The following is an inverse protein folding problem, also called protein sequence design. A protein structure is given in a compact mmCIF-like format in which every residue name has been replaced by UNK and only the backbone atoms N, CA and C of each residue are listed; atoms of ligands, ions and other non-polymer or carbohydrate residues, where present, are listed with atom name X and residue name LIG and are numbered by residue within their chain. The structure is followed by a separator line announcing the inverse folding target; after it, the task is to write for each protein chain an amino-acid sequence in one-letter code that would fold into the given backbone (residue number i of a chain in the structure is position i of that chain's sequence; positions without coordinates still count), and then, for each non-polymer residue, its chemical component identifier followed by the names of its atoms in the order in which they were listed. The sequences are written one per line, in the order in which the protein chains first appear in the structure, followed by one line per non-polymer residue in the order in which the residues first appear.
data_IF_810955435844
#
_entry.id   IF_810955435844
#
_cell.length_a   1.000
_cell.length_b   1.000
_cell.length_c   1.000
_cell.angle_alpha   90.00
_cell.angle_beta   90.00
_cell.angle_gamma   90.00
#
_symmetry.space_group_name_H-M   'P 1'
#
loop_
_entity.id
_entity.type
_entity.pdbx_description
1 polymer ?
#
# COMPACT_ATOMS: atom_id res chain seq x y z
N UNK A 1 67.91 -0.14 61.84
CA UNK A 1 68.44 0.17 63.31
C UNK A 1 67.15 -1.00 64.05
N UNK A 2 68.08 -1.99 65.07
CA UNK A 2 67.17 -2.88 65.22
C UNK A 2 65.89 -2.47 66.27
N UNK A 3 64.89 -2.68 66.32
CA UNK A 3 63.38 -2.39 67.11
C UNK A 3 64.16 -3.27 67.92
N UNK A 4 64.26 -2.29 69.31
CA UNK A 4 64.20 -2.60 70.71
C UNK A 4 63.21 -3.75 70.97
N UNK A 5 62.88 -4.44 70.99
CA UNK A 5 61.89 -5.46 71.31
C UNK A 5 60.96 -5.53 72.67
N UNK A 6 60.32 -4.76 72.69
CA UNK A 6 59.36 -4.24 74.28
C UNK A 6 59.01 -5.66 74.89
N UNK A 7 59.41 -6.18 75.79
CA UNK A 7 58.33 -6.90 76.90
C UNK A 7 56.97 -6.63 76.46
N UNK A 8 55.93 -7.78 76.64
CA UNK A 8 54.88 -7.60 77.02
C UNK A 8 54.15 -6.94 78.25
N UNK A 9 55.01 -7.20 79.51
CA UNK A 9 55.13 -6.34 80.83
C UNK A 9 55.24 -4.96 80.61
N UNK A 10 56.28 -4.69 79.58
CA UNK A 10 57.05 -3.37 79.37
C UNK A 10 55.68 -2.45 78.43
N UNK A 11 54.90 -3.29 77.68
CA UNK A 11 54.51 -2.65 76.97
C UNK A 11 52.88 -2.27 77.68
N UNK A 12 52.35 -2.67 78.81
CA UNK A 12 51.64 -2.81 79.60
C UNK A 12 52.15 -1.47 80.40
N UNK A 13 53.40 -1.43 80.62
CA UNK A 13 53.72 -0.60 81.52
C UNK A 13 53.74 1.18 80.73
N UNK A 14 54.32 0.92 79.63
CA UNK A 14 53.93 2.39 78.82
C UNK A 14 52.90 2.37 78.31
N UNK A 15 51.93 1.80 77.95
CA UNK A 15 50.28 2.19 78.15
C UNK A 15 49.74 2.52 79.74
N UNK A 16 50.25 2.87 80.48
CA UNK A 16 49.94 2.98 82.02
C UNK A 16 48.50 1.83 82.41
N UNK A 17 49.36 0.76 82.11
CA UNK A 17 48.16 -0.62 82.78
C UNK A 17 48.75 -1.42 83.53
N UNK A 18 48.54 -2.34 84.35
CA UNK A 18 48.79 -3.15 85.28
C UNK A 18 48.61 -4.72 83.29
N UNK A 19 49.75 -5.20 84.52
CA UNK A 19 50.03 -6.49 83.68
C UNK A 19 48.56 -7.67 83.85
N UNK A 20 48.04 -7.56 82.02
CA UNK A 20 47.34 -8.81 81.99
C UNK A 20 45.69 -7.33 81.87
N UNK A 21 45.71 -6.23 81.78
CA UNK A 21 44.59 -6.01 81.26
C UNK A 21 43.68 -5.93 80.24
N UNK A 22 42.98 -6.37 79.61
CA UNK A 22 41.86 -7.04 78.51
C UNK A 22 41.86 -6.05 77.66
N UNK A 23 41.96 -6.99 76.34
CA UNK A 23 42.23 -6.01 74.87
C UNK A 23 41.26 -4.81 74.48
N UNK A 24 39.96 -4.68 76.04
CA UNK A 24 39.47 -3.29 75.48
C UNK A 24 39.84 -2.52 76.24
N UNK A 25 40.32 -2.83 77.57
CA UNK A 25 41.78 -1.53 78.54
C UNK A 25 42.33 -1.23 77.79
N UNK A 26 43.63 -1.92 76.89
CA UNK A 26 44.12 -1.84 76.13
C UNK A 26 44.14 -0.56 74.95
N UNK A 27 42.83 -1.02 74.64
CA UNK A 27 42.83 -0.56 73.14
C UNK A 27 42.28 1.43 73.66
N UNK A 28 41.68 1.19 74.86
CA UNK A 28 40.80 2.28 75.42
C UNK A 28 42.53 3.46 76.03
N UNK A 29 43.36 2.80 76.35
CA UNK A 29 44.05 3.60 76.70
C UNK A 29 45.35 3.99 75.16
N UNK A 30 45.50 3.01 75.04
CA UNK A 30 46.15 3.47 73.08
C UNK A 30 46.02 5.18 72.60
N UNK A 31 44.01 4.49 72.20
CA UNK A 31 43.46 6.12 72.02
C UNK A 31 43.70 7.44 72.83
N UNK A 32 43.47 7.32 74.37
CA UNK A 32 43.96 8.48 75.36
C UNK A 32 45.25 8.78 74.93
N UNK A 33 45.92 8.00 75.16
CA UNK A 33 47.94 8.41 75.08
C UNK A 33 48.12 9.08 73.82
N UNK A 34 47.56 8.28 72.48
CA UNK A 34 47.88 8.66 71.51
C UNK A 34 47.03 9.92 70.99
N UNK A 35 45.91 10.71 71.41
CA UNK A 35 45.61 11.66 71.89
C UNK A 35 46.61 12.52 72.37
N UNK A 36 46.53 12.12 73.60
CA UNK A 36 47.06 13.16 74.24
C UNK A 36 49.11 13.80 73.99
N UNK A 37 49.37 12.23 73.14
CA UNK A 37 50.78 13.05 72.55
C UNK A 37 50.75 13.18 71.04
N UNK A 38 49.76 13.16 70.17
CA UNK A 38 49.57 13.37 68.97
C UNK A 38 50.28 14.72 68.14
N UNK A 39 51.21 14.98 67.81
CA UNK A 39 52.46 15.72 67.20
C UNK A 39 51.72 16.43 66.46
N UNK A 40 50.49 16.93 66.52
CA UNK A 40 49.95 18.12 65.63
C UNK A 40 48.95 18.44 67.30
N UNK A 41 48.86 18.45 68.29
CA UNK A 41 47.93 18.94 68.98
C UNK A 41 48.60 19.28 70.55
N UNK A 42 49.45 17.74 70.78
CA UNK A 42 50.71 18.11 71.75
C UNK A 42 51.97 19.23 72.14
N UNK A 43 52.07 20.05 72.88
CA UNK A 43 53.05 21.57 73.03
C UNK A 43 54.31 20.80 73.51
N UNK A 44 54.05 19.76 73.90
CA UNK A 44 55.29 18.64 74.07
C UNK A 44 56.25 18.61 73.66
N UNK A 45 58.16 19.10 73.73
CA UNK A 45 58.58 18.38 72.83
C UNK A 45 59.13 16.99 72.23
N UNK A 46 58.87 16.88 73.47
CA UNK A 46 59.36 15.24 72.94
C UNK A 46 57.91 13.96 72.70
N UNK A 47 56.75 14.88 72.48
CA UNK A 47 55.82 14.61 72.02
C UNK A 47 55.65 13.16 71.06
N UNK A 48 56.38 13.41 69.73
CA UNK A 48 56.06 12.50 68.98
C UNK A 48 57.26 11.02 68.93
N UNK A 49 58.45 11.49 70.12
CA UNK A 49 59.12 10.26 70.38
C UNK A 49 58.26 9.16 71.56
N UNK A 50 57.35 9.88 72.59
CA UNK A 50 56.34 9.39 73.29
C UNK A 50 55.08 8.39 72.21
N UNK A 51 54.82 9.23 71.21
CA UNK A 51 53.61 8.24 70.37
C UNK A 51 54.25 7.56 70.03
N UNK A 52 55.61 7.52 69.19
CA UNK A 52 56.11 6.18 68.77
C UNK A 52 56.25 5.06 69.28
N UNK A 53 56.83 5.35 71.11
CA UNK A 53 56.67 4.35 71.81
C UNK A 53 55.25 3.64 72.38
N UNK A 54 54.15 4.47 72.63
CA UNK A 54 53.01 4.02 72.92
C UNK A 54 52.25 3.29 71.38
N UNK A 55 52.59 3.39 70.41
CA UNK A 55 52.27 2.58 69.64
C UNK A 55 53.17 1.38 69.44
N UNK A 56 54.59 1.32 69.38
CA UNK A 56 55.18 0.16 69.48
C UNK A 56 54.42 -0.68 70.74
N UNK A 57 53.98 -0.11 71.63
CA UNK A 57 53.60 -0.83 72.69
C UNK A 57 52.05 -1.57 72.62
N UNK A 58 51.32 -0.81 71.70
CA UNK A 58 50.00 -1.24 71.08
C UNK A 58 50.08 -2.65 70.83
N UNK A 59 50.99 -2.38 69.22
CA UNK A 59 51.09 -3.24 68.40
C UNK A 59 51.84 -4.61 68.38
N UNK A 60 52.63 -4.69 69.91
CA UNK A 60 53.10 -5.46 70.54
C UNK A 60 52.45 -6.53 71.19
N UNK A 61 51.10 -5.69 72.23
CA UNK A 61 49.92 -6.29 72.68
C UNK A 61 49.02 -6.87 71.92
N UNK A 62 48.26 -5.91 70.49
CA UNK A 62 47.91 -6.64 69.03
C UNK A 62 48.50 -8.42 68.76
N UNK A 63 49.87 -7.85 68.61
CA UNK A 63 50.28 -9.37 67.91
C UNK A 63 50.01 -10.46 68.92
N UNK A 64 50.11 -9.97 70.44
CA UNK A 64 50.47 -11.10 71.08
C UNK A 64 48.94 -11.80 71.70
N UNK A 65 47.91 -10.87 71.29
CA UNK A 65 46.45 -11.38 71.13
C UNK A 65 45.86 -12.43 70.69
N UNK A 66 46.11 -11.88 68.92
CA UNK A 66 46.05 -12.37 67.95
C UNK A 66 46.54 -13.93 67.74
N UNK A 67 47.69 -14.04 68.19
CA UNK A 67 48.77 -15.45 68.30
C UNK A 67 48.12 -16.45 69.11
N UNK A 68 46.94 -16.03 69.43
CA UNK A 68 46.11 -17.18 70.21
C UNK A 68 44.90 -17.83 68.87
N UNK A 69 44.33 -17.34 68.34
CA UNK A 69 43.63 -17.44 66.99
C UNK A 69 43.93 -18.55 65.75
N UNK A 70 43.64 -19.92 65.85
CA UNK A 70 44.02 -20.34 64.43
C UNK A 70 42.87 -19.47 63.35
N UNK A 71 43.92 -19.37 62.02
CA UNK A 71 43.62 -18.92 60.50
C UNK A 71 42.80 -20.50 60.02
N UNK A 72 41.63 -21.09 59.49
CA UNK A 72 40.93 -21.89 59.05
C UNK A 72 40.95 -21.50 57.22
N UNK A 73 41.51 -22.67 57.07
CA UNK A 73 41.94 -22.81 55.65
C UNK A 73 40.60 -24.07 54.60
N UNK A 74 40.10 -23.07 54.28
CA UNK A 74 39.47 -24.03 53.31
C UNK A 74 39.91 -25.15 52.28
N UNK A 75 39.85 -26.60 51.50
CA UNK A 75 40.49 -27.03 50.81
C UNK A 75 40.82 -26.76 49.96
N UNK A 76 41.77 -26.67 49.03
CA UNK A 76 41.95 -26.20 47.05
C UNK A 76 41.74 -27.47 46.70
N UNK A 77 41.07 -28.56 46.84
CA UNK A 77 40.62 -29.56 46.19
C UNK A 77 39.17 -29.50 45.55
N UNK A 78 38.61 -28.88 46.55
CA UNK A 78 36.88 -28.36 46.24
C UNK A 78 36.74 -26.93 44.99
N UNK A 79 37.51 -26.37 45.53
CA UNK A 79 37.26 -25.40 44.18
C UNK A 79 37.90 -26.09 42.70
N UNK A 80 39.11 -26.92 42.76
CA UNK A 80 39.36 -27.55 41.69
C UNK A 80 38.29 -28.13 40.84
N UNK A 81 37.54 -28.89 41.12
CA UNK A 81 36.21 -29.55 40.76
C UNK A 81 34.99 -28.71 40.67
N UNK A 82 34.76 -27.66 41.26
CA UNK A 82 33.72 -26.71 41.09
C UNK A 82 34.17 -25.92 39.53
N UNK A 83 35.28 -25.75 39.50
CA UNK A 83 35.58 -25.49 37.97
C UNK A 83 35.73 -26.42 36.89
N UNK A 84 36.38 -27.50 37.22
CA UNK A 84 36.18 -28.68 36.10
C UNK A 84 34.81 -28.46 35.71
N UNK A 85 33.84 -28.94 36.52
CA UNK A 85 32.15 -28.79 36.16
C UNK A 85 31.76 -27.28 35.33
N UNK A 86 32.15 -26.27 35.76
CA UNK A 86 31.69 -25.37 35.42
C UNK A 86 32.54 -25.36 33.81
N UNK A 87 33.29 -25.95 33.48
CA UNK A 87 34.23 -25.41 31.98
C UNK A 87 33.45 -26.04 31.29
N UNK A 88 32.95 -27.44 32.04
CA UNK A 88 32.29 -28.71 30.79
C UNK A 88 30.95 -28.11 30.85
N UNK A 89 30.54 -27.92 31.69
CA UNK A 89 28.72 -27.08 31.13
C UNK A 89 29.19 -25.59 30.22
N UNK A 90 29.96 -24.93 30.81
CA UNK A 90 30.12 -23.95 29.06
C UNK A 90 30.71 -24.61 27.97
N UNK A 91 31.48 -25.88 27.98
CA UNK A 91 31.72 -26.65 27.12
C UNK A 91 30.34 -27.26 25.85
N UNK A 92 29.72 -27.92 27.07
CA UNK A 92 28.40 -28.16 26.48
C UNK A 92 27.67 -27.18 25.74
N UNK A 93 27.64 -26.20 26.72
CA UNK A 93 26.56 -24.70 26.03
C UNK A 93 27.05 -24.62 24.76
N UNK A 94 28.24 -23.70 24.86
CA UNK A 94 29.00 -23.54 23.64
C UNK A 94 28.79 -24.93 22.35
N UNK A 95 28.91 -25.56 22.82
CA UNK A 95 28.56 -26.68 21.99
C UNK A 95 26.91 -26.76 21.32
N UNK A 96 26.32 -26.90 21.78
CA UNK A 96 24.89 -26.79 21.36
C UNK A 96 24.38 -25.26 20.88
N UNK A 97 25.08 -24.18 21.22
CA UNK A 97 25.03 -22.92 20.62
C UNK A 97 25.59 -22.94 19.35
N UNK A 98 26.55 -23.45 18.88
CA UNK A 98 27.35 -23.88 17.60
C UNK A 98 26.51 -25.01 16.47
N UNK A 99 25.89 -25.77 17.01
CA UNK A 99 25.24 -26.31 16.38
C UNK A 99 24.06 -25.66 16.15
N UNK A 100 23.44 -24.86 16.97
CA UNK A 100 22.09 -24.04 16.81
C UNK A 100 22.28 -22.87 15.33
N UNK A 101 23.67 -22.52 15.52
CA UNK A 101 23.97 -21.60 14.54
C UNK A 101 24.48 -21.76 13.04
N UNK A 102 24.65 -23.40 13.36
CA UNK A 102 24.41 -24.07 11.88
C UNK A 102 23.61 -24.64 11.33
N UNK A 103 22.68 -25.24 12.60
CA UNK A 103 20.96 -25.37 12.21
C UNK A 103 20.43 -23.88 11.10
N UNK A 104 20.64 -22.98 12.25
CA UNK A 104 19.76 -21.92 11.03
C UNK A 104 20.23 -21.70 9.87
N UNK A 105 21.66 -21.75 9.66
CA UNK A 105 22.64 -21.77 8.26
C UNK A 105 22.36 -22.41 7.29
N UNK A 106 22.10 -23.70 7.82
CA UNK A 106 21.31 -25.06 6.95
C UNK A 106 19.89 -24.51 6.52
N UNK A 107 19.44 -24.30 7.35
CA UNK A 107 17.64 -23.68 6.87
C UNK A 107 17.80 -22.10 6.23
N UNK A 108 18.51 -21.32 6.03
CA UNK A 108 18.79 -20.61 5.61
C UNK A 108 19.00 -20.68 4.03
N UNK A 109 20.02 -21.58 3.79
CA UNK A 109 20.61 -22.02 2.60
C UNK A 109 19.44 -22.74 1.53
N UNK A 110 18.35 -23.65 2.63
CA UNK A 110 17.05 -24.71 2.19
C UNK A 110 16.06 -23.30 1.68
N UNK A 111 15.83 -22.38 2.26
CA UNK A 111 14.99 -21.40 2.13
C UNK A 111 15.29 -20.66 0.74
N UNK A 112 17.08 -19.86 0.71
CA UNK A 112 17.24 -19.39 -0.85
C UNK A 112 17.16 -20.01 -1.81
N UNK A 113 17.63 -21.32 -1.44
CA UNK A 113 17.41 -22.72 -2.76
C UNK A 113 15.99 -23.03 -3.13
N UNK A 114 15.32 -22.82 -2.02
CA UNK A 114 13.46 -22.97 -2.43
C UNK A 114 13.10 -21.36 -3.11
N UNK A 115 13.53 -20.60 -2.77
CA UNK A 115 13.02 -19.07 -3.02
C UNK A 115 13.29 -18.82 -4.26
N UNK A 116 14.77 -19.41 -4.79
CA UNK A 116 15.35 -19.05 -6.14
C UNK A 116 14.72 -20.16 -7.20
N UNK A 117 14.26 -21.70 -6.70
CA UNK A 117 13.74 -22.07 -7.51
C UNK A 117 12.04 -21.77 -7.93
N UNK A 118 11.62 -21.12 -6.48
CA UNK A 118 10.56 -20.60 -7.03
C UNK A 118 9.99 -19.46 -7.60
N UNK A 119 10.69 -18.58 -7.39
CA UNK A 119 10.81 -17.28 -8.23
C UNK A 119 11.58 -17.97 -9.90
N UNK A 120 12.29 -18.65 -10.07
CA UNK A 120 12.23 -19.29 -11.81
C UNK A 120 10.72 -19.74 -11.92
N UNK A 121 10.47 -20.46 -11.54
CA UNK A 121 8.79 -20.71 -12.03
C UNK A 121 7.99 -19.67 -12.25
N UNK A 122 7.85 -18.93 -11.03
CA UNK A 122 7.13 -17.38 -11.04
C UNK A 122 7.24 -16.52 -12.03
N UNK A 123 8.87 -16.47 -12.37
CA UNK A 123 9.23 -15.36 -13.97
C UNK A 123 8.92 -16.34 -15.05
N UNK A 124 8.90 -17.43 -15.49
CA UNK A 124 8.22 -18.32 -16.15
C UNK A 124 6.83 -18.69 -16.02
N UNK A 125 6.20 -18.43 -15.17
CA UNK A 125 4.81 -18.35 -15.43
C UNK A 125 4.22 -16.85 -15.84
N UNK A 126 5.00 -15.53 -15.60
CA UNK A 126 4.44 -14.49 -15.95
C UNK A 126 5.08 -14.63 -17.44
N UNK A 127 5.95 -14.77 -17.48
CA UNK A 127 6.36 -14.92 -18.98
C UNK A 127 5.65 -15.50 -19.82
N UNK A 128 4.68 -16.46 -19.48
CA UNK A 128 4.11 -17.43 -20.59
C UNK A 128 2.27 -16.12 -20.66
N UNK A 129 1.86 -16.25 -19.42
CA UNK A 129 0.88 -15.46 -19.29
C UNK A 129 1.15 -13.83 -20.54
N UNK A 130 2.08 -13.10 -20.38
CA UNK A 130 2.50 -11.81 -21.06
C UNK A 130 2.54 -12.36 -22.36
N UNK A 131 3.29 -13.65 -22.72
CA UNK A 131 3.43 -14.19 -24.42
C UNK A 131 1.53 -14.02 -24.49
N UNK A 132 0.92 -14.89 -23.69
CA UNK A 132 -0.20 -15.42 -23.87
C UNK A 132 -1.00 -14.17 -24.69
N UNK A 133 -0.92 -13.18 -23.12
CA UNK A 133 -1.52 -11.63 -23.99
C UNK A 133 -0.78 -11.11 -24.61
N UNK A 134 0.21 -10.87 -25.28
CA UNK A 134 0.88 -10.45 -26.58
C UNK A 134 0.31 -10.98 -27.71
N UNK A 135 -0.02 -12.43 -27.91
CA UNK A 135 -0.66 -13.09 -28.82
C UNK A 135 -1.93 -12.80 -28.86
N UNK A 136 -2.72 -12.78 -28.08
CA UNK A 136 -4.23 -12.04 -27.77
C UNK A 136 -4.63 -10.70 -28.57
N UNK A 137 -3.78 -9.88 -27.97
CA UNK A 137 -3.90 -8.04 -28.28
C UNK A 137 -3.55 -8.89 -29.47
N UNK A 138 -2.46 -9.02 -30.50
CA UNK A 138 -1.65 -9.13 -31.77
C UNK A 138 -2.64 -9.45 -32.58
N UNK A 139 -2.96 -10.49 -32.03
CA UNK A 139 -4.34 -11.43 -33.43
C UNK A 139 -5.38 -10.61 -33.64
N UNK A 140 -5.85 -9.96 -32.28
CA UNK A 140 -6.85 -8.99 -32.30
C UNK A 140 -7.22 -8.11 -33.15
N UNK A 141 -6.05 -7.49 -32.81
CA UNK A 141 -5.84 -6.24 -33.42
C UNK A 141 -4.80 -6.10 -34.61
N UNK A 142 -4.09 -7.28 -34.82
CA UNK A 142 -4.02 -7.49 -36.52
C UNK A 142 -4.88 -7.53 -37.49
N UNK A 143 -5.97 -8.40 -36.33
CA UNK A 143 -7.27 -8.68 -37.57
C UNK A 143 -8.11 -7.57 -37.77
N UNK A 144 -8.12 -7.21 -36.67
CA UNK A 144 -8.92 -5.37 -36.87
C UNK A 144 -8.68 -4.47 -37.86
N UNK A 145 -7.41 -4.02 -37.78
CA UNK A 145 -6.11 -3.49 -38.40
C UNK A 145 -6.28 -3.64 -40.28
N UNK A 146 -6.44 -5.04 -40.38
CA UNK A 146 -6.49 -5.73 -41.62
C UNK A 146 -7.73 -5.88 -42.32
N UNK A 147 -9.14 -5.75 -41.67
CA UNK A 147 -10.41 -5.29 -42.13
C UNK A 147 -10.30 -3.94 -42.28
N UNK A 148 -9.77 -3.06 -41.28
CA UNK A 148 -10.05 -1.71 -41.58
C UNK A 148 -8.86 -0.95 -42.60
N UNK A 149 -8.00 -1.92 -42.96
CA UNK A 149 -6.80 -1.29 -44.05
C UNK A 149 -7.43 -2.16 -45.54
N UNK A 150 -8.29 -2.86 -45.67
CA UNK A 150 -9.02 -3.06 -46.78
C UNK A 150 -10.24 -2.96 -47.11
N UNK A 151 -10.95 -1.99 -46.39
CA UNK A 151 -11.65 -1.09 -46.19
C UNK A 151 -11.59 0.29 -46.85
N UNK A 152 -10.09 1.01 -45.89
CA UNK A 152 -9.79 2.28 -46.29
C UNK A 152 -9.02 2.27 -48.17
N UNK A 153 -8.69 1.09 -48.57
CA UNK A 153 -7.96 1.21 -50.08
C UNK A 153 -9.16 1.57 -50.87
N UNK A 154 -10.38 0.53 -50.63
CA UNK A 154 -11.32 0.48 -51.58
C UNK A 154 -12.93 1.14 -51.36
N UNK A 155 -13.14 1.70 -50.25
CA UNK A 155 -14.34 1.81 -49.32
C UNK A 155 -15.54 1.94 -50.31
N UNK A 156 -16.53 1.34 -49.85
CA UNK A 156 -18.07 1.50 -49.79
C UNK A 156 -18.81 1.84 -48.62
N UNK A 157 -19.88 2.18 -48.69
CA UNK A 157 -21.11 2.71 -47.35
C UNK A 157 -22.05 2.32 -48.04
N UNK A 158 -22.75 1.98 -47.13
CA UNK A 158 -24.37 1.54 -46.99
C UNK A 158 -24.94 1.46 -45.70
N UNK A 159 -26.52 0.35 -45.65
CA UNK A 159 -27.02 0.55 -44.43
C UNK A 159 -27.38 -1.00 -43.94
N UNK A 160 -26.83 -1.16 -42.45
CA UNK A 160 -27.22 -2.49 -42.05
C UNK A 160 -28.50 -2.39 -41.63
N UNK A 161 -29.46 -3.65 -41.89
CA UNK A 161 -30.32 -3.61 -40.67
C UNK A 161 -30.68 -4.49 -39.53
N UNK A 162 -30.61 -4.13 -38.36
CA UNK A 162 -30.81 -4.90 -37.04
C UNK A 162 -31.78 -6.20 -37.41
N UNK A 163 -31.25 -7.14 -37.63
CA UNK A 163 -32.65 -8.22 -37.40
C UNK A 163 -32.87 -8.64 -35.97
N UNK A 164 -32.24 -9.27 -35.05
CA UNK A 164 -32.46 -9.38 -33.82
C UNK A 164 -31.25 -8.67 -32.71
N UNK A 165 -31.93 -8.80 -31.46
CA UNK A 165 -30.96 -8.54 -30.61
C UNK A 165 -30.94 -9.60 -29.24
N UNK A 166 -29.73 -10.29 -29.23
CA UNK A 166 -29.61 -10.88 -27.30
C UNK A 166 -28.38 -9.62 -26.65
N UNK A 167 -28.78 -9.91 -25.49
CA UNK A 167 -27.55 -8.99 -24.61
C UNK A 167 -26.49 -9.39 -25.13
N UNK A 168 -25.55 -8.46 -25.18
CA UNK A 168 -24.16 -7.88 -25.95
C UNK A 168 -23.72 -8.42 -27.03
N UNK A 169 -24.94 -8.43 -28.19
CA UNK A 169 -24.66 -9.13 -29.36
C UNK A 169 -26.31 -8.75 -30.37
N UNK A 170 -25.62 -8.41 -31.48
CA UNK A 170 -26.47 -7.86 -32.52
C UNK A 170 -26.51 -9.17 -33.79
N UNK A 171 -27.29 -9.21 -34.63
CA UNK A 171 -27.44 -9.61 -35.85
C UNK A 171 -27.72 -8.63 -36.59
N UNK A 172 -27.34 -8.46 -38.07
CA UNK A 172 -27.50 -7.66 -38.73
C UNK A 172 -27.57 -8.02 -40.03
N UNK A 173 -28.06 -7.93 -41.32
CA UNK A 173 -28.13 -7.68 -42.55
C UNK A 173 -28.15 -6.63 -43.35
N UNK A 174 -27.01 -6.81 -44.41
CA UNK A 174 -26.55 -5.52 -45.59
C UNK A 174 -26.92 -6.08 -47.00
N UNK A 175 -26.84 -4.83 -47.66
CA UNK A 175 -27.31 -5.43 -49.30
C UNK A 175 -25.85 -4.63 -50.25
N UNK A 176 -25.10 -5.56 -50.77
CA UNK A 176 -23.70 -4.59 -51.69
C UNK A 176 -24.46 -5.30 -53.16
N UNK A 177 -24.51 -4.29 -53.78
CA UNK A 177 -24.65 -4.97 -55.47
C UNK A 177 -25.78 -6.14 -55.68
N UNK A 178 -26.96 -6.02 -54.85
CA UNK A 178 -27.97 -7.17 -55.29
C UNK A 178 -27.55 -8.20 -54.36
N UNK A 179 -26.45 -8.45 -53.35
CA UNK A 179 -25.86 -9.67 -53.02
C UNK A 179 -26.01 -9.65 -51.62
N UNK A 180 -26.52 -10.36 -50.86
CA UNK A 180 -27.24 -10.21 -49.21
C UNK A 180 -26.14 -10.87 -48.45
N UNK A 181 -25.88 -9.96 -47.34
CA UNK A 181 -24.33 -10.01 -46.46
C UNK A 181 -24.94 -10.24 -45.20
N UNK A 182 -24.84 -10.94 -43.78
CA UNK A 182 -25.35 -11.00 -42.83
C UNK A 182 -24.48 -11.15 -41.75
N UNK A 183 -24.67 -10.83 -40.45
CA UNK A 183 -23.15 -10.78 -39.96
C UNK A 183 -23.34 -10.97 -38.04
N UNK A 184 -22.68 -10.64 -37.19
CA UNK A 184 -23.08 -10.36 -35.94
C UNK A 184 -22.25 -9.73 -35.24
N UNK A 185 -22.57 -8.22 -34.11
CA UNK A 185 -21.79 -7.70 -33.72
C UNK A 185 -22.07 -7.80 -32.09
N UNK A 186 -20.55 -7.53 -31.61
CA UNK A 186 -20.93 -7.45 -29.83
C UNK A 186 -21.12 -6.19 -29.68
N UNK A 187 -21.94 -5.95 -28.85
CA UNK A 187 -22.26 -4.46 -28.60
C UNK A 187 -22.34 -4.41 -26.76
N UNK A 188 -22.29 -3.67 -26.37
CA UNK A 188 -22.97 -3.04 -25.51
C UNK A 188 -23.96 -3.53 -24.89
N UNK A 189 -24.34 -3.86 -23.61
CA UNK A 189 -25.94 -4.30 -22.95
C UNK A 189 -26.43 -2.94 -21.86
N UNK A 190 -26.83 -2.19 -22.61
CA UNK A 190 -27.23 -1.44 -21.81
C UNK A 190 -28.27 -1.88 -20.48
N UNK A 191 -29.01 -0.90 -19.71
CA UNK A 191 -30.46 -1.24 -19.20
C UNK A 191 -31.10 -2.14 -19.31
N UNK A 192 -31.84 -1.90 -20.75
CA UNK A 192 -33.10 -2.01 -21.55
C UNK A 192 -32.61 -2.48 -22.85
N UNK A 193 -31.71 -2.01 -23.56
CA UNK A 193 -31.56 -2.26 -24.68
C UNK A 193 -29.85 -2.11 -25.29
N UNK A 194 -29.22 -3.00 -26.18
CA UNK A 194 -28.51 -2.83 -26.35
C UNK A 194 -28.03 -1.53 -26.82
N UNK A 195 -26.17 -1.20 -26.93
CA UNK A 195 -26.32 0.17 -26.78
C UNK A 195 -25.07 0.34 -27.75
N UNK A 196 -24.55 1.33 -28.89
CA UNK A 196 -23.89 1.70 -29.45
C UNK A 196 -22.51 1.92 -28.54
N UNK A 197 -21.43 2.26 -28.97
CA UNK A 197 -20.13 3.02 -28.21
C UNK A 197 -20.58 4.05 -27.55
N UNK A 198 -21.60 5.18 -27.87
CA UNK A 198 -21.45 6.67 -27.47
C UNK A 198 -22.89 5.83 -26.76
N UNK A 199 -23.23 5.13 -26.22
CA UNK A 199 -24.74 4.46 -25.46
C UNK A 199 -25.40 5.19 -25.95
N UNK A 200 -26.37 5.36 -27.59
CA UNK A 200 -27.29 5.49 -28.03
C UNK A 200 -27.93 3.67 -28.32
N UNK A 201 -29.34 3.52 -28.11
CA UNK A 201 -30.03 2.34 -28.11
C UNK A 201 -30.03 1.93 -29.47
N UNK A 202 -29.89 0.51 -29.48
CA UNK A 202 -29.55 0.11 -30.72
C UNK A 202 -30.88 -0.65 -31.13
N UNK A 203 -31.94 -0.08 -31.90
CA UNK A 203 -33.31 -1.17 -32.54
C UNK A 203 -33.33 -2.00 -33.38
N UNK A 204 -34.20 -2.73 -33.11
CA UNK A 204 -34.30 -3.75 -33.69
C UNK A 204 -35.39 -3.12 -34.92
N UNK A 205 -35.01 -3.77 -36.63
CA UNK A 205 -34.94 -3.01 -37.63
C UNK A 205 -34.36 -1.85 -37.84
N UNK A 206 -33.69 -1.10 -36.75
CA UNK A 206 -32.81 -0.14 -36.84
C UNK A 206 -31.86 0.07 -38.00
N UNK A 207 -31.60 0.89 -38.82
CA UNK A 207 -30.75 1.00 -39.99
C UNK A 207 -29.41 1.76 -39.40
N UNK A 208 -27.95 1.57 -39.53
CA UNK A 208 -26.71 2.11 -39.10
C UNK A 208 -26.02 2.28 -40.39
N UNK A 209 -25.00 3.32 -40.50
CA UNK A 209 -24.09 3.00 -41.21
C UNK A 209 -22.86 1.87 -41.00
N UNK A 210 -22.95 1.60 -42.74
CA UNK A 210 -22.00 0.24 -42.68
C UNK A 210 -20.47 0.79 -43.42
N UNK A 211 -19.18 0.85 -43.42
CA UNK A 211 -18.57 0.75 -44.22
C UNK A 211 -18.06 -1.00 -44.44
N UNK A 212 -17.79 -0.47 -45.69
CA UNK A 212 -16.95 -2.25 -46.48
C UNK A 212 -16.31 -2.14 -47.42
N UNK A 213 -14.94 -3.15 -47.89
CA UNK A 213 -14.31 -3.03 -48.98
C UNK A 213 -14.94 -3.50 -50.40
N UNK A 214 -15.08 -3.07 -51.52
CA UNK A 214 -16.04 -2.76 -52.49
C UNK A 214 -15.54 -3.85 -53.60
N UNK A 215 -14.40 -4.37 -53.22
CA UNK A 215 -13.65 -6.09 -53.70
C UNK A 215 -13.96 -7.31 -53.19
N UNK A 216 -14.33 -6.64 -51.70
CA UNK A 216 -14.86 -7.84 -50.89
C UNK A 216 -15.70 -7.64 -49.52
N UNK A 217 -17.02 -7.33 -49.80
CA UNK A 217 -17.79 -6.77 -48.38
C UNK A 217 -18.06 -7.72 -47.32
N UNK A 218 -16.96 -8.75 -47.46
CA UNK A 218 -17.56 -9.33 -45.98
C UNK A 218 -16.33 -8.54 -45.32
N UNK A 219 -15.34 -7.96 -45.73
CA UNK A 219 -14.61 -7.06 -44.75
C UNK A 219 -15.74 -5.53 -44.69
N UNK A 220 -16.12 -5.41 -43.49
CA UNK A 220 -17.17 -4.25 -43.23
C UNK A 220 -16.44 -4.01 -41.35
N UNK A 221 -17.01 -2.96 -41.24
CA UNK A 221 -17.59 -2.19 -40.25
C UNK A 221 -18.86 -1.36 -40.18
N UNK A 222 -19.07 -1.90 -39.03
CA UNK A 222 -20.59 -0.81 -38.51
C UNK A 222 -20.67 -0.33 -38.03
N UNK A 223 -20.75 1.31 -38.04
CA UNK A 223 -20.95 2.32 -37.36
C UNK A 223 -22.08 2.60 -36.14
N UNK A 224 -22.27 2.14 -35.57
CA UNK A 224 -23.56 2.06 -34.66
C UNK A 224 -24.31 3.78 -34.31
N UNK A 225 -23.12 4.36 -34.05
CA UNK A 225 -23.65 5.84 -34.05
C UNK A 225 -23.73 7.03 -34.69
N UNK A 226 -23.99 6.41 -36.11
CA UNK A 226 -24.39 6.95 -37.43
C UNK A 226 -25.37 6.21 -38.00
N UNK A 227 -26.84 6.58 -37.17
CA UNK A 227 -28.16 6.01 -37.55
C UNK A 227 -28.44 6.51 -39.20
N UNK A 228 -29.20 5.55 -39.71
CA UNK A 228 -29.92 5.91 -41.15
C UNK A 228 -31.43 6.71 -40.93
N UNK A 229 -32.01 7.46 -42.39
CA UNK A 229 -32.70 8.49 -41.94
C UNK A 229 -33.76 8.10 -40.88
N UNK A 230 -34.71 7.07 -41.17
CA UNK A 230 -35.81 6.40 -40.53
C UNK A 230 -35.21 6.66 -38.93
N UNK A 231 -34.08 6.09 -38.90
CA UNK A 231 -33.85 5.66 -37.02
C UNK A 231 -33.36 7.02 -36.54
N UNK A 232 -32.93 7.78 -37.38
CA UNK A 232 -32.42 9.14 -36.88
C UNK A 232 -33.84 9.10 -36.65
N UNK A 233 -34.55 9.72 -37.25
CA UNK A 233 -35.54 10.31 -37.03
C UNK A 233 -36.78 9.91 -35.93
N UNK A 234 -36.41 8.12 -35.58
CA UNK A 234 -37.40 8.06 -33.89
C UNK A 234 -36.47 8.74 -32.74
N UNK A 235 -35.06 8.75 -33.26
CA UNK A 235 -34.23 9.22 -32.16
C UNK A 235 -34.40 10.43 -31.63
N UNK A 236 -34.42 11.31 -32.57
CA UNK A 236 -34.61 12.80 -33.21
C UNK A 236 -36.09 12.93 -31.82
N UNK A 237 -37.01 12.18 -32.38
CA UNK A 237 -38.63 12.53 -31.86
C UNK A 237 -38.47 12.20 -30.27
N UNK A 238 -38.20 11.17 -29.53
CA UNK A 238 -37.68 10.64 -28.27
C UNK A 238 -37.43 11.96 -27.95
N UNK A 239 -35.74 12.33 -28.29
CA UNK A 239 -35.27 13.37 -27.61
C UNK A 239 -35.07 14.38 -27.47
N UNK A 240 -36.76 15.41 -28.35
CA UNK A 240 -37.30 16.13 -28.65
C UNK A 240 -38.11 16.43 -27.47
N UNK A 241 -39.13 15.23 -27.08
CA UNK A 241 -40.00 14.83 -26.07
C UNK A 241 -39.02 15.44 -24.65
N UNK A 242 -37.76 14.37 -24.94
CA UNK A 242 -37.09 14.35 -23.15
C UNK A 242 -36.86 15.69 -23.39
N UNK A 243 -36.04 16.57 -23.98
CA UNK A 243 -35.62 17.60 -23.89
C UNK A 243 -36.96 18.68 -23.27
N UNK A 244 -37.74 18.81 -23.52
CA UNK A 244 -39.22 19.52 -23.20
C UNK A 244 -39.47 18.98 -21.73
N UNK A 245 -39.11 17.73 -21.47
CA UNK A 245 -39.66 17.17 -20.17
C UNK A 245 -38.45 17.64 -19.44
N UNK A 246 -37.50 17.35 -19.78
CA UNK A 246 -35.97 18.11 -18.62
C UNK A 246 -35.89 19.23 -18.35
N UNK A 247 -36.02 20.09 -19.75
CA UNK A 247 -36.02 21.40 -19.72
C UNK A 247 -37.45 22.55 -19.80
N UNK A 248 -38.27 21.70 -18.83
CA UNK A 248 -39.83 22.16 -18.60
C UNK A 248 -39.98 24.17 -18.38
N UNK A 249 -38.99 25.09 -18.06
CA UNK A 249 -39.01 26.42 -17.92
C UNK A 249 -38.91 26.58 -19.27
N UNK A 250 -37.88 26.41 -20.53
CA UNK A 250 -37.25 26.82 -21.38
C UNK A 250 -38.70 26.67 -22.28
N UNK A 251 -39.73 26.20 -22.29
CA UNK A 251 -40.78 26.14 -23.02
C UNK A 251 -42.08 26.69 -22.28
N UNK A 252 -41.98 27.21 -20.92
CA UNK A 252 -43.23 27.63 -20.62
C UNK A 252 -43.49 28.89 -21.58
N UNK A 253 -45.14 28.73 -21.51
CA UNK A 253 -45.92 29.46 -22.34
C UNK A 253 -46.19 29.71 -23.60
N UNK A 254 -45.19 28.54 -24.20
CA UNK A 254 -45.90 28.44 -25.78
C UNK A 254 -46.55 27.20 -25.52
N UNK A 255 -47.63 27.20 -26.83
CA UNK A 255 -48.19 26.58 -27.42
C UNK A 255 -47.38 25.04 -27.72
N UNK A 256 -48.24 23.62 -27.52
CA UNK A 256 -48.13 22.80 -28.09
C UNK A 256 -47.07 22.61 -29.18
N UNK A 257 -47.64 22.98 -30.41
CA UNK A 257 -47.15 23.23 -31.98
C UNK A 257 -45.68 24.41 -31.31
N UNK A 258 -45.63 25.61 -31.07
CA UNK A 258 -44.85 26.18 -30.97
C UNK A 258 -43.73 25.19 -30.12
N UNK A 259 -44.20 24.87 -28.82
CA UNK A 259 -42.97 23.87 -28.26
C UNK A 259 -42.42 22.84 -28.54
N UNK A 260 -43.37 21.96 -29.47
CA UNK A 260 -42.63 20.87 -30.48
C UNK A 260 -41.83 21.38 -31.58
N UNK A 261 -42.12 22.77 -32.47
CA UNK A 261 -41.01 23.32 -33.64
C UNK A 261 -39.95 23.83 -32.81
N UNK A 262 -39.70 24.27 -31.43
CA UNK A 262 -38.64 25.12 -30.56
C UNK A 262 -37.87 23.64 -29.93
N UNK A 263 -38.56 22.32 -29.72
CA UNK A 263 -37.71 21.26 -29.44
C UNK A 263 -37.07 21.07 -30.52
N UNK A 264 -37.85 20.66 -31.65
CA UNK A 264 -37.16 19.85 -32.80
C UNK A 264 -35.77 20.57 -33.55
N UNK A 265 -35.88 22.50 -33.52
CA UNK A 265 -34.57 22.98 -33.29
C UNK A 265 -33.97 23.05 -32.76
N UNK A 266 -33.90 22.64 -31.76
CA UNK A 266 -32.85 22.46 -30.35
C UNK A 266 -32.08 21.20 -30.55
N UNK A 267 -33.28 20.55 -30.86
CA UNK A 267 -32.65 18.72 -31.14
C UNK A 267 -31.50 18.57 -32.44
N UNK A 268 -32.15 19.08 -33.30
CA UNK A 268 -31.08 19.35 -35.07
C UNK A 268 -29.72 20.21 -34.41
N UNK A 269 -29.88 21.40 -33.46
CA UNK A 269 -28.86 22.22 -33.37
C UNK A 269 -27.95 20.99 -32.11
N UNK A 270 -28.21 20.85 -31.36
CA UNK A 270 -27.68 19.82 -30.47
C UNK A 270 -27.11 18.50 -31.23
N UNK A 271 -27.52 17.92 -32.47
CA UNK A 271 -27.26 16.86 -33.24
C UNK A 271 -25.94 17.21 -34.26
N UNK A 272 -26.21 18.71 -34.24
CA UNK A 272 -25.28 19.41 -35.23
C UNK A 272 -24.02 19.56 -34.53
N UNK A 273 -23.82 19.84 -33.04
CA UNK A 273 -22.85 20.32 -32.26
C UNK A 273 -22.48 19.13 -31.55
N UNK A 274 -23.34 17.81 -30.74
CA UNK A 274 -22.81 16.70 -29.91
C UNK A 274 -23.18 15.32 -30.77
N UNK A 275 -23.36 15.45 -32.42
CA UNK A 275 -23.81 13.83 -32.96
C UNK A 275 -24.68 13.23 -32.30
N UNK A 276 -24.64 12.17 -32.45
CA UNK A 276 -25.80 11.11 -31.57
C UNK A 276 -25.35 10.89 -30.36
N UNK A 277 -24.04 11.75 -29.79
CA UNK A 277 -23.92 11.49 -27.97
C UNK A 277 -24.93 12.45 -27.50
N UNK A 278 -25.23 13.22 -27.42
CA UNK A 278 -26.05 14.10 -27.13
C UNK A 278 -27.71 13.68 -26.88
N UNK A 279 -28.09 12.95 -27.72
CA UNK A 279 -29.28 11.74 -28.04
C UNK A 279 -29.05 10.80 -26.99
N UNK A 280 -27.92 9.96 -26.89
CA UNK A 280 -27.48 9.18 -25.90
C UNK A 280 -27.51 9.97 -24.17
N UNK A 281 -26.94 10.78 -24.05
CA UNK A 281 -27.33 11.39 -23.20
C UNK A 281 -28.74 11.86 -22.07
N UNK A 282 -29.32 12.50 -23.11
CA UNK A 282 -30.58 13.29 -23.07
C UNK A 282 -31.51 12.12 -22.86
N UNK A 283 -31.68 10.71 -23.26
CA UNK A 283 -32.42 9.49 -23.20
C UNK A 283 -32.04 8.99 -21.97
N UNK A 284 -31.41 8.95 -21.01
CA UNK A 284 -30.52 8.25 -20.10
C UNK A 284 -30.69 9.60 -19.00
N UNK A 285 -30.78 10.76 -19.27
CA UNK A 285 -30.84 11.39 -18.44
C UNK A 285 -31.16 11.83 -16.65
N UNK A 286 -32.33 10.61 -16.79
CA UNK A 286 -33.27 10.42 -15.39
C UNK A 286 -32.50 8.85 -14.89
N UNK A 287 -31.56 7.96 -15.20
CA UNK A 287 -30.76 6.97 -15.05
C UNK A 287 -29.47 7.38 -14.20
N UNK A 288 -29.62 6.53 -12.87
CA UNK A 288 -28.30 6.88 -12.10
C UNK A 288 -27.42 6.39 -12.82
N UNK A 289 -26.20 7.21 -12.72
CA UNK A 289 -24.71 6.72 -12.80
C UNK A 289 -24.87 5.33 -12.48
N UNK A 290 -24.55 4.13 -11.48
CA UNK A 290 -24.24 2.72 -11.54
C UNK A 290 -25.01 1.80 -12.39
N UNK A 291 -26.72 3.11 -12.60
CA UNK A 291 -27.71 1.68 -13.51
C UNK A 291 -27.20 1.72 -14.77
N UNK A 292 -26.28 2.57 -15.65
CA UNK A 292 -25.97 2.75 -16.83
C UNK A 292 -24.59 3.31 -17.28
N UNK A 293 -23.77 1.89 -16.43
CA UNK A 293 -22.05 2.45 -16.04
C UNK A 293 -21.21 2.73 -17.66
N UNK A 294 -22.02 2.21 -18.35
CA UNK A 294 -21.25 1.79 -19.84
C UNK A 294 -21.43 3.07 -20.89
N UNK A 295 -22.09 4.01 -19.93
CA UNK A 295 -22.29 4.83 -21.13
C UNK A 295 -22.29 6.64 -20.34
N UNK A 296 -22.69 6.41 -18.56
CA UNK A 296 -22.29 7.65 -18.16
C UNK A 296 -21.23 7.32 -17.34
N UNK A 297 -19.88 8.22 -17.86
CA UNK A 297 -18.86 8.76 -16.94
C UNK A 297 -19.24 10.28 -17.13
N UNK A 298 -20.40 10.52 -16.51
CA UNK A 298 -20.94 12.15 -15.91
C UNK A 298 -21.50 12.72 -17.27
N UNK A 299 -21.74 12.49 -17.85
CA UNK A 299 -21.80 12.56 -19.69
C UNK A 299 -23.02 13.87 -19.27
N UNK A 300 -24.38 13.55 -18.94
CA UNK A 300 -25.43 14.18 -19.08
C UNK A 300 -25.47 15.74 -17.95
N UNK A 301 -24.80 15.73 -16.83
CA UNK A 301 -24.17 16.87 -15.83
C UNK A 301 -23.09 17.68 -16.67
N UNK A 302 -22.21 16.85 -17.30
CA UNK A 302 -20.86 17.23 -18.41
C UNK A 302 -21.21 18.36 -19.32
N UNK A 303 -23.03 17.83 -20.17
CA UNK A 303 -23.40 17.90 -21.26
C UNK A 303 -24.03 19.51 -20.85
N UNK A 304 -24.76 19.51 -20.08
CA UNK A 304 -25.44 20.59 -19.95
C UNK A 304 -24.80 21.93 -18.78
N UNK A 305 -23.17 21.41 -18.05
CA UNK A 305 -22.57 22.24 -17.66
C UNK A 305 -21.50 22.63 -18.96
N UNK A 306 -21.69 22.32 -20.26
CA UNK A 306 -20.82 22.75 -21.19
C UNK A 306 -21.30 24.26 -22.04
N UNK A 307 -20.85 25.36 -22.03
CA UNK A 307 -21.16 26.48 -22.19
C UNK A 307 -21.76 26.74 -23.72
N UNK A 308 -21.27 25.51 -24.65
CA UNK A 308 -21.95 25.42 -26.26
C UNK A 308 -23.14 24.63 -25.80
N UNK A 309 -23.83 24.05 -24.87
CA UNK A 309 -25.04 23.51 -24.38
C UNK A 309 -25.88 24.81 -24.26
N UNK A 310 -25.37 25.50 -23.29
CA UNK A 310 -26.21 26.91 -22.78
C UNK A 310 -26.52 27.90 -24.24
N UNK A 311 -25.62 27.69 -25.28
CA UNK A 311 -25.51 28.51 -26.28
C UNK A 311 -27.01 28.16 -27.75
N UNK A 312 -26.71 26.78 -27.41
CA UNK A 312 -27.87 25.95 -28.76
C UNK A 312 -28.73 26.71 -28.21
N UNK A 313 -29.57 26.68 -26.86
CA UNK A 313 -30.62 27.03 -26.73
C UNK A 313 -31.18 28.59 -27.40
N UNK A 314 -30.30 29.33 -27.69
CA UNK A 314 -30.25 30.89 -27.84
C UNK A 314 -30.38 30.75 -29.30
N UNK A 315 -30.32 29.98 -30.05
CA UNK A 315 -30.08 29.66 -31.67
C UNK A 315 -31.71 29.43 -31.86
N UNK A 316 -32.74 28.69 -31.18
CA UNK A 316 -33.98 28.07 -31.35
C UNK A 316 -34.92 29.61 -30.76
N UNK A 317 -34.37 30.50 -30.14
CA UNK A 317 -35.14 31.21 -29.33
C UNK A 317 -35.44 30.75 -27.51
N UNK A 318 -34.63 29.72 -27.60
CA UNK A 318 -34.82 29.58 -26.29
C UNK A 318 -33.79 30.04 -24.93
N UNK A 319 -34.59 30.56 -23.95
CA UNK A 319 -33.68 30.95 -23.05
C UNK A 319 -33.10 29.57 -21.67
N UNK A 320 -32.01 29.06 -21.98
CA UNK A 320 -31.20 28.05 -21.06
C UNK A 320 -32.27 28.34 -19.61
N UNK A 321 -32.44 26.91 -18.70
CA UNK A 321 -32.88 27.40 -17.41
C UNK A 321 -32.47 26.06 -17.31
N UNK A 322 -31.06 26.35 -16.02
CA UNK A 322 -30.79 24.67 -15.64
C UNK A 322 -31.75 24.05 -15.09
N UNK A 323 -31.66 22.55 -15.20
CA UNK A 323 -33.06 21.99 -14.86
C UNK A 323 -33.02 21.31 -13.26
#
# INVERSE_FOLDING_TARGET
MARKKISIQQAFKILGLPNGASWDEVRAAYRKLAKQFHPDISSDPNAKDKFALVAIAYDRLEEWNNAGRPQQAHSSETFANLRARAAKEAAEKALKEAKRKEMIRRVRVLREKQDAEASKNYKKAIALVVTGLLLYFGISEGRRWYTDSRIEDNMGTGYVTVTSQIPNYIKYVYVVNGERYSDEARVHHGIDDNQAENGIPIYTQGRYLVEYAKDDPTYHRVIFNTPGPNTLKQYMQRGEDLLRWRFPRSFMGMSIEESKKAAHCLGLVLYEEYESEYLANIFYSDKAFLENWSHNQGTFEDLIDDEQFAICFSYCNLQFYHP
#
